data_IF_807958351466
#
_entry.id   IF_807958351466
#
_cell.length_a   1.000
_cell.length_b   1.000
_cell.length_c   1.000
_cell.angle_alpha   90.00
_cell.angle_beta   90.00
_cell.angle_gamma   90.00
#
_symmetry.space_group_name_H-M   'P 1'
#
loop_
_entity.id
_entity.type
_entity.pdbx_description
1 polymer ?
#
# COMPACT_ATOMS: atom_id res chain seq x y z
N UNK A 1 -13.24 -24.92 0.30
CA UNK A 1 -12.07 -24.88 -0.13
C UNK A 1 -11.90 -24.25 -1.30
N UNK A 2 -11.13 -22.88 -1.04
CA UNK A 2 -10.56 -21.88 -2.08
C UNK A 2 -9.67 -22.89 -3.02
N UNK A 3 -9.80 -22.87 -4.55
CA UNK A 3 -9.06 -23.67 -5.52
C UNK A 3 -7.48 -22.91 -5.14
N UNK A 4 -6.00 -23.09 -4.82
CA UNK A 4 -5.16 -23.10 -4.62
C UNK A 4 -4.42 -22.42 -6.34
N UNK A 5 -5.14 -22.24 -6.58
CA UNK A 5 -5.27 -21.43 -8.34
C UNK A 5 -5.37 -19.93 -7.85
N UNK A 6 -6.57 -20.07 -7.00
CA UNK A 6 -7.54 -18.28 -6.78
C UNK A 6 -6.49 -17.68 -5.55
N UNK A 7 -5.58 -18.59 -4.97
CA UNK A 7 -4.45 -17.88 -4.51
C UNK A 7 -3.76 -16.71 -4.75
N UNK A 8 -2.80 -17.14 -5.89
CA UNK A 8 -2.25 -16.54 -7.06
C UNK A 8 -2.54 -15.26 -7.71
N UNK A 9 -3.88 -15.46 -8.09
CA UNK A 9 -5.12 -14.90 -8.75
C UNK A 9 -5.19 -13.70 -7.99
N UNK A 10 -6.20 -13.94 -6.66
CA UNK A 10 -6.02 -13.01 -6.35
C UNK A 10 -5.28 -12.14 -5.73
N UNK A 11 -3.41 -12.92 -5.43
CA UNK A 11 -2.52 -11.83 -5.03
C UNK A 11 -2.19 -11.01 -6.32
N UNK A 12 -2.10 -11.26 -7.75
CA UNK A 12 -2.16 -10.54 -8.66
C UNK A 12 -3.22 -9.73 -9.45
N UNK A 13 -4.66 -9.70 -9.23
CA UNK A 13 -5.75 -9.29 -8.88
C UNK A 13 -5.37 -8.15 -7.72
N UNK A 14 -4.94 -8.19 -6.85
CA UNK A 14 -4.60 -6.84 -5.64
C UNK A 14 -3.24 -6.50 -6.21
N UNK A 15 -2.19 -6.94 -7.32
CA UNK A 15 -1.48 -6.16 -7.50
C UNK A 15 -1.12 -5.19 -8.75
N UNK A 16 -2.78 -4.97 -8.99
CA UNK A 16 -3.16 -3.84 -10.28
C UNK A 16 -3.55 -2.52 -9.47
N UNK A 17 -4.16 -2.37 -8.08
CA UNK A 17 -4.23 -1.27 -7.02
C UNK A 17 -3.21 -0.65 -6.75
N UNK A 18 -2.31 -2.04 -6.26
CA UNK A 18 -0.85 -1.50 -6.12
C UNK A 18 0.00 -0.70 -7.49
N UNK A 19 -0.10 -1.37 -8.11
CA UNK A 19 0.41 -0.50 -9.72
C UNK A 19 0.03 0.91 -9.66
N UNK A 20 -1.57 0.77 -9.45
CA UNK A 20 -2.09 2.68 -9.66
C UNK A 20 -2.15 3.22 -8.63
N UNK A 21 -1.44 2.67 -7.46
CA UNK A 21 -1.49 3.90 -6.42
C UNK A 21 0.42 3.65 -6.49
N UNK A 22 1.03 3.04 -6.36
CA UNK A 22 2.37 3.20 -7.02
C UNK A 22 2.37 4.51 -8.29
N UNK A 23 1.96 4.32 -9.24
CA UNK A 23 2.03 4.77 -10.44
C UNK A 23 1.60 6.42 -10.23
N UNK A 24 0.11 6.14 -9.25
CA UNK A 24 0.25 7.98 -8.92
C UNK A 24 0.58 8.39 -8.31
N UNK A 25 1.71 7.97 -7.19
CA UNK A 25 2.69 8.54 -6.11
C UNK A 25 3.68 9.08 -6.83
N UNK A 26 4.19 8.21 -8.09
CA UNK A 26 5.08 7.69 -8.78
C UNK A 26 5.01 9.25 -9.75
N UNK A 27 4.41 9.15 -10.20
CA UNK A 27 3.38 10.60 -11.28
C UNK A 27 3.42 11.60 -10.21
N UNK A 28 3.06 11.94 -9.05
CA UNK A 28 3.11 12.79 -8.13
C UNK A 28 4.17 13.76 -8.29
N UNK A 29 5.22 12.72 -7.75
CA UNK A 29 6.48 12.75 -7.27
C UNK A 29 7.63 13.56 -8.14
N UNK A 30 7.31 12.46 -9.70
CA UNK A 30 7.46 12.78 -11.22
C UNK A 30 7.13 14.07 -11.47
N UNK A 31 6.18 14.75 -11.61
CA UNK A 31 5.65 15.49 -12.21
C UNK A 31 5.84 16.77 -11.22
N UNK A 32 6.22 16.32 -9.79
CA UNK A 32 6.51 17.85 -8.66
C UNK A 32 8.28 17.87 -8.77
N UNK A 33 8.48 16.73 -9.53
CA UNK A 33 10.36 16.83 -9.71
C UNK A 33 10.83 16.87 -11.57
N UNK A 34 9.90 17.15 -11.66
CA UNK A 34 10.11 17.04 -13.61
C UNK A 34 10.36 18.26 -14.15
N UNK A 35 10.19 19.47 -12.74
CA UNK A 35 10.54 20.76 -13.61
C UNK A 35 11.89 20.91 -14.27
N UNK A 36 12.96 20.32 -13.53
CA UNK A 36 13.99 20.56 -13.91
C UNK A 36 14.50 19.58 -15.09
N UNK A 37 14.42 18.60 -14.33
CA UNK A 37 14.79 17.01 -15.17
C UNK A 37 14.15 15.69 -14.94
N UNK A 38 13.88 14.97 -15.54
CA UNK A 38 12.91 14.14 -15.57
C UNK A 38 13.36 12.92 -15.19
N UNK A 39 14.66 12.89 -15.36
CA UNK A 39 15.62 11.01 -14.87
C UNK A 39 15.99 11.22 -13.61
N UNK A 40 16.10 12.91 -12.77
CA UNK A 40 16.29 12.76 -11.23
C UNK A 40 15.36 12.33 -10.84
N UNK A 41 13.95 12.55 -11.31
CA UNK A 41 12.54 12.17 -10.79
C UNK A 41 12.35 10.89 -11.18
N UNK A 42 12.61 10.23 -11.59
CA UNK A 42 12.77 8.66 -12.00
C UNK A 42 13.52 8.22 -10.49
N UNK A 43 14.81 8.75 -10.63
CA UNK A 43 15.62 7.73 -9.74
C UNK A 43 15.51 7.83 -8.15
N UNK A 44 15.08 9.41 -8.09
CA UNK A 44 14.74 9.13 -6.65
C UNK A 44 12.95 8.60 -6.28
N UNK A 45 12.55 8.91 -7.32
CA UNK A 45 10.88 7.78 -7.19
C UNK A 45 11.35 6.60 -6.77
N UNK A 46 12.30 5.81 -7.40
CA UNK A 46 12.45 4.71 -7.32
C UNK A 46 13.13 4.15 -5.91
N UNK A 47 13.71 5.02 -5.64
CA UNK A 47 14.17 4.95 -4.11
C UNK A 47 13.15 4.85 -2.97
N UNK A 48 12.38 5.61 -3.43
CA UNK A 48 11.48 6.32 -2.18
C UNK A 48 10.34 4.56 -2.29
N UNK A 49 10.25 4.47 -3.36
CA UNK A 49 9.04 3.42 -3.88
C UNK A 49 9.59 1.93 -3.34
N UNK A 50 11.05 1.87 -3.42
CA UNK A 50 11.58 0.97 -2.57
C UNK A 50 11.64 0.67 -1.34
N UNK A 51 11.85 1.97 -0.52
CA UNK A 51 12.04 2.23 1.37
C UNK A 51 10.79 1.89 1.41
N UNK A 52 9.53 2.29 1.09
CA UNK A 52 8.38 2.49 1.20
C UNK A 52 7.66 0.44 1.23
N UNK A 53 7.99 -0.25 -0.23
CA UNK A 53 7.69 -1.66 -0.19
C UNK A 53 8.55 -2.32 1.02
N UNK A 54 9.61 -2.25 1.54
CA UNK A 54 10.62 -2.68 2.92
C UNK A 54 10.00 -2.17 3.71
N UNK A 55 9.18 -1.12 4.37
CA UNK A 55 8.77 -0.42 5.67
C UNK A 55 6.93 -0.66 5.33
N UNK A 56 6.78 -1.68 4.64
CA UNK A 56 5.38 -1.77 4.21
C UNK A 56 4.54 -2.75 5.25
N UNK A 57 5.25 -3.61 6.52
CA UNK A 57 5.09 -4.35 6.94
C UNK A 57 4.79 -5.78 6.13
N UNK A 58 5.29 -6.11 5.11
CA UNK A 58 5.20 -7.03 4.54
C UNK A 58 6.30 -8.20 4.73
N UNK A 59 7.50 -7.10 4.06
CA UNK A 59 8.90 -7.58 4.05
C UNK A 59 9.75 -7.44 5.61
N UNK A 60 8.98 -6.31 6.11
CA UNK A 60 10.13 -5.97 7.82
C UNK A 60 8.54 -5.85 8.46
N UNK A 61 8.48 -6.75 9.40
CA UNK A 61 7.29 -6.20 10.34
C UNK A 61 6.98 -5.16 11.28
N UNK A 62 6.17 -4.61 11.82
CA UNK A 62 6.44 -3.60 12.34
C UNK A 62 6.92 -3.38 13.68
N UNK A 63 6.78 -4.59 14.12
CA UNK A 63 7.54 -5.20 15.19
C UNK A 63 9.02 -4.91 15.32
N UNK A 64 9.42 -5.58 14.19
CA UNK A 64 10.83 -5.04 14.27
C UNK A 64 11.86 -3.99 13.93
N UNK A 65 10.66 -2.94 13.79
CA UNK A 65 11.00 -1.30 13.11
C UNK A 65 11.08 -0.31 14.45
N UNK A 66 12.66 -0.29 14.61
CA UNK A 66 12.55 0.49 15.77
C UNK A 66 13.01 1.96 15.25
N UNK A 67 14.06 2.10 14.09
CA UNK A 67 14.71 3.59 14.13
C UNK A 67 13.67 4.41 13.26
N UNK A 68 12.98 3.50 12.08
CA UNK A 68 12.30 4.22 11.04
C UNK A 68 10.93 3.93 11.56
N UNK A 69 10.37 4.16 12.17
CA UNK A 69 8.72 3.66 12.90
C UNK A 69 8.23 5.04 12.13
N UNK A 70 8.48 5.86 12.10
CA UNK A 70 7.88 7.11 11.30
C UNK A 70 7.58 7.08 9.70
N UNK A 71 8.15 6.02 8.57
CA UNK A 71 8.55 5.94 7.32
C UNK A 71 6.75 5.03 7.23
N UNK A 72 6.80 3.82 8.56
CA UNK A 72 5.42 3.16 8.20
C UNK A 72 4.67 3.72 8.17
N UNK A 73 4.32 4.25 8.99
CA UNK A 73 3.15 5.44 9.19
C UNK A 73 2.78 6.51 7.98
N UNK A 74 3.96 6.95 7.38
CA UNK A 74 3.68 8.03 6.02
C UNK A 74 3.51 6.85 4.63
N UNK A 75 3.36 5.38 4.99
CA UNK A 75 3.73 4.56 3.54
C UNK A 75 2.42 4.80 3.15
N UNK A 76 1.95 4.66 2.31
CA UNK A 76 0.92 4.41 1.51
C UNK A 76 0.67 3.09 1.31
N UNK A 77 1.37 2.05 0.71
CA UNK A 77 1.71 0.65 0.71
C UNK A 77 1.19 -0.02 2.22
N UNK A 78 1.82 0.65 3.11
CA UNK A 78 1.25 -0.16 4.79
C UNK A 78 -0.43 0.10 4.58
N UNK A 79 -1.44 0.68 4.06
CA UNK A 79 -2.42 0.82 4.46
C UNK A 79 -3.20 -0.05 3.06
N UNK A 80 -2.73 0.30 2.09
CA UNK A 80 -3.24 -1.10 0.40
C UNK A 80 -3.20 -2.52 1.56
N UNK A 81 -1.69 -2.94 1.58
CA UNK A 81 -1.60 -4.06 2.11
C UNK A 81 -2.07 -4.25 3.21
N UNK A 82 -2.70 -4.11 4.28
CA UNK A 82 -3.50 -4.33 5.24
C UNK A 82 -4.85 -4.41 4.86
N UNK A 83 -5.43 -3.45 4.27
CA UNK A 83 -6.54 -3.73 3.69
C UNK A 83 -6.87 -5.32 2.68
N UNK A 84 -5.73 -5.24 1.84
CA UNK A 84 -5.18 -6.32 0.49
C UNK A 84 -5.63 -7.58 2.16
N UNK A 85 -4.68 -7.76 2.95
CA UNK A 85 -4.61 -8.86 3.56
C UNK A 85 -5.48 -8.95 4.41
N UNK A 86 -6.41 -7.81 5.39
CA UNK A 86 -7.64 -8.83 5.59
C UNK A 86 -8.72 -9.21 4.62
N UNK A 87 -8.78 -8.77 3.84
CA UNK A 87 -9.72 -8.60 2.95
C UNK A 87 -9.77 -10.44 2.03
N UNK A 88 -8.55 -10.85 2.41
CA UNK A 88 -7.87 -12.10 1.47
C UNK A 88 -8.21 -12.99 2.16
N UNK A 89 -7.83 -13.14 3.52
CA UNK A 89 -7.71 -13.72 4.59
C UNK A 89 -8.51 -13.93 5.57
N UNK A 90 -9.13 -12.87 5.76
CA UNK A 90 -10.32 -12.61 6.65
C UNK A 90 -10.81 -13.75 6.75
N UNK A 91 -10.77 -14.14 7.98
CA UNK A 91 -12.14 -15.49 8.67
C UNK A 91 -12.49 -15.84 10.10
N UNK A 92 -13.66 -15.34 9.80
CA UNK A 92 -14.32 -15.18 11.14
C UNK A 92 -14.29 -16.54 12.05
N UNK A 93 -13.29 -16.87 13.22
CA UNK A 93 -12.95 -17.72 14.12
C UNK A 93 -13.52 -17.59 15.07
N UNK A 94 -14.56 -16.52 15.38
CA UNK A 94 -15.40 -16.74 16.51
C UNK A 94 -16.91 -16.20 15.60
N UNK A 95 -17.32 -17.56 16.66
CA UNK A 95 -18.96 -18.10 16.38
C UNK A 95 -19.36 -19.00 15.68
N UNK A 96 -18.50 -19.71 14.79
CA UNK A 96 -18.81 -21.24 14.27
C UNK A 96 -17.90 -21.91 14.53
N UNK A 97 -18.98 -22.83 15.56
CA UNK A 97 -18.22 -24.00 15.69
C UNK A 97 -18.25 -24.89 14.77
N UNK A 98 -16.77 -26.01 15.07
CA UNK A 98 -16.28 -27.05 14.44
C UNK A 98 -15.80 -26.90 12.60
N UNK A 99 -17.13 -26.14 12.27
CA UNK A 99 -16.60 -26.43 10.55
C UNK A 99 -17.10 -24.90 9.97
N UNK A 100 -15.91 -24.35 10.20
CA UNK A 100 -15.12 -23.20 9.53
C UNK A 100 -14.00 -23.87 8.49
N UNK A 101 -14.33 -23.59 7.52
CA UNK A 101 -13.64 -23.76 6.33
C UNK A 101 -12.82 -22.76 6.03
N UNK A 102 -11.94 -22.41 7.05
CA UNK A 102 -11.07 -21.63 7.61
C UNK A 102 -9.67 -22.14 7.37
N UNK A 103 -8.71 -21.79 6.29
CA UNK A 103 -7.25 -21.97 6.18
C UNK A 103 -6.67 -22.18 7.29
N UNK A 104 -5.91 -23.20 7.46
CA UNK A 104 -5.23 -23.62 8.42
C UNK A 104 -3.12 -23.87 8.30
N UNK A 105 -2.36 -23.11 9.39
CA UNK A 105 -0.93 -24.08 8.76
C UNK A 105 -1.18 -24.74 9.14
N UNK A 106 0.20 -25.36 8.79
CA UNK A 106 1.12 -26.89 9.49
C UNK A 106 0.61 -27.07 10.54
N UNK A 107 0.90 -26.27 11.11
CA UNK A 107 0.58 -26.34 13.06
C UNK A 107 -0.52 -26.32 13.86
N UNK A 108 -1.80 -26.43 12.39
CA UNK A 108 -3.07 -26.14 12.95
C UNK A 108 -3.65 -25.48 13.94
N UNK A 109 -2.63 -24.15 13.49
CA UNK A 109 -3.10 -22.37 13.41
C UNK A 109 -4.22 -22.15 12.59
N UNK A 110 -4.53 -20.93 12.30
CA UNK A 110 -5.56 -21.05 11.23
C UNK A 110 -4.96 -19.48 10.72
N UNK A 111 -4.66 -19.17 9.66
CA UNK A 111 -3.71 -18.27 8.94
C UNK A 111 -3.80 -16.69 9.35
N UNK A 112 -5.88 -16.52 9.43
CA UNK A 112 -5.84 -15.64 9.85
C UNK A 112 -5.40 -15.01 11.35
N UNK A 113 -5.59 -15.58 12.68
CA UNK A 113 -5.40 -15.61 13.82
C UNK A 113 -3.49 -14.93 13.92
N UNK A 114 -2.76 -15.86 13.17
CA UNK A 114 -1.59 -15.66 13.00
C UNK A 114 -1.28 -14.22 12.07
N UNK A 115 -2.01 -13.73 10.84
CA UNK A 115 -1.51 -12.68 10.59
C UNK A 115 -2.18 -11.41 11.38
N UNK A 116 -3.24 -11.67 12.03
CA UNK A 116 -3.55 -10.18 13.08
C UNK A 116 -2.81 -10.35 14.01
N UNK A 117 -2.14 -11.18 14.56
CA UNK A 117 -1.32 -11.07 15.54
C UNK A 117 -0.13 -10.41 15.10
N UNK A 118 0.71 -11.56 14.52
CA UNK A 118 1.97 -10.46 13.28
C UNK A 118 2.43 -9.27 12.86
N UNK A 119 0.75 -8.99 12.68
CA UNK A 119 0.63 -7.32 11.88
C UNK A 119 -0.47 -6.34 12.42
N UNK A 120 -0.66 -6.83 13.78
CA UNK A 120 -1.52 -6.30 13.92
C UNK A 120 -2.98 -5.63 13.75
N UNK A 121 -3.10 -6.71 12.27
CA UNK A 121 -4.50 -6.44 11.70
C UNK A 121 -5.82 -6.18 12.16
N UNK A 122 -6.67 -5.25 11.64
CA UNK A 122 -8.08 -5.84 12.41
C UNK A 122 -8.85 -5.43 10.89
N UNK A 123 -10.05 -6.33 11.08
CA UNK A 123 -11.07 -6.10 9.51
C UNK A 123 -12.13 -4.96 10.50
N UNK A 124 -12.37 -4.62 10.91
CA UNK A 124 -13.07 -3.17 10.82
C UNK A 124 -12.35 -2.03 10.52
N UNK A 125 -11.26 -1.68 10.53
CA UNK A 125 -10.26 -1.01 10.13
C UNK A 125 -10.17 -0.81 8.77
N UNK A 126 -10.43 -1.22 7.74
CA UNK A 126 -10.72 -1.61 6.45
C UNK A 126 -11.01 -0.22 6.02
N UNK A 127 -12.41 0.33 6.33
CA UNK A 127 -12.59 1.62 5.62
C UNK A 127 -11.78 2.71 6.23
N UNK A 128 -11.64 2.78 6.90
CA UNK A 128 -10.46 3.82 7.80
C UNK A 128 -9.32 3.60 6.67
N UNK A 129 -8.61 2.71 6.86
CA UNK A 129 -7.36 2.63 5.72
C UNK A 129 -7.39 2.80 4.50
N UNK A 130 -8.70 2.41 3.54
CA UNK A 130 -9.72 2.83 2.34
C UNK A 130 -9.57 4.34 2.31
N UNK A 131 -10.51 4.98 3.44
CA UNK A 131 -10.12 6.11 3.61
C UNK A 131 -9.39 7.21 3.43
N UNK A 132 -8.17 6.88 4.28
CA UNK A 132 -6.93 6.99 4.53
C UNK A 132 -6.12 7.25 3.01
N UNK A 133 -6.13 5.73 2.98
CA UNK A 133 -5.34 5.79 1.53
C UNK A 133 -5.96 6.63 0.11
N UNK A 134 -7.29 6.80 0.16
CA UNK A 134 -7.91 7.56 -0.89
C UNK A 134 -7.53 9.45 -0.74
N UNK A 135 -7.90 9.38 0.74
CA UNK A 135 -7.02 10.76 1.01
C UNK A 135 -5.74 11.19 0.92
N UNK A 136 -4.89 10.41 0.62
CA UNK A 136 -3.45 10.04 0.23
C UNK A 136 -3.40 10.79 -1.37
N UNK A 137 -3.94 9.52 -1.95
CA UNK A 137 -4.30 10.16 -3.62
C UNK A 137 -4.38 11.14 -4.03
N UNK A 138 -5.55 12.44 -3.19
CA UNK A 138 -5.75 12.99 -3.49
C UNK A 138 -4.99 14.09 -3.15
N UNK A 139 -3.98 14.11 -2.00
CA UNK A 139 -3.43 14.91 -1.57
C UNK A 139 -1.99 14.84 -2.89
N UNK A 140 -1.48 13.93 -3.22
CA UNK A 140 -0.37 13.82 -3.79
C UNK A 140 -0.90 14.12 -5.27
N UNK A 141 -1.86 14.47 -5.76
CA UNK A 141 -2.50 14.56 -7.00
C UNK A 141 -3.20 15.78 -6.99
N UNK A 142 -2.97 16.59 -6.17
CA UNK A 142 -3.46 18.50 -5.68
C UNK A 142 -1.56 18.90 -5.78
N UNK A 143 -1.37 18.23 -4.89
CA UNK A 143 0.53 18.65 -5.06
C UNK A 143 1.03 18.91 -6.41
N UNK A 144 0.62 17.51 -7.20
CA UNK A 144 1.42 17.60 -8.58
C UNK A 144 0.67 18.63 -9.35
N UNK A 145 -0.82 18.73 -9.40
CA UNK A 145 -1.14 20.16 -10.24
C UNK A 145 -0.89 21.46 -9.49
N UNK A 146 -0.37 21.53 -8.47
CA UNK A 146 -0.16 22.90 -7.76
C UNK A 146 1.03 23.00 -8.44
N UNK A 147 2.34 22.33 -9.06
CA UNK A 147 3.35 22.37 -8.91
C UNK A 147 3.60 22.48 -10.68
N UNK A 148 2.56 21.76 -11.27
CA UNK A 148 2.52 22.39 -12.47
C UNK A 148 1.92 23.78 -12.84
N UNK A 149 1.20 24.33 -12.30
CA UNK A 149 0.74 25.36 -12.01
C UNK A 149 1.71 27.09 -11.86
N UNK A 150 2.36 26.63 -10.66
CA UNK A 150 3.51 27.20 -10.13
C UNK A 150 5.03 27.20 -11.15
N UNK A 151 5.31 25.63 -11.46
CA UNK A 151 6.12 25.81 -12.55
C UNK A 151 6.10 26.26 -14.01
N UNK A 152 7.09 27.68 -14.31
CA UNK A 152 6.46 28.87 -14.91
C UNK A 152 6.85 28.31 -16.68
N UNK A 153 7.55 26.91 -16.60
CA UNK A 153 7.87 26.57 -17.89
C UNK A 153 7.03 26.65 -19.18
N UNK A 154 5.68 26.89 -19.00
CA UNK A 154 4.46 26.66 -19.97
C UNK A 154 4.27 28.77 -20.14
N UNK A 155 5.19 29.39 -18.74
CA UNK A 155 4.57 30.56 -19.88
C UNK A 155 5.16 31.18 -21.09
N UNK A 156 4.68 31.60 -22.02
CA UNK A 156 4.86 32.43 -23.38
C UNK A 156 6.52 33.43 -23.00
N UNK A 157 7.12 32.78 -23.76
CA UNK A 157 8.37 34.27 -23.68
C UNK A 157 7.59 35.58 -24.01
N UNK A 158 8.53 36.21 -22.79
CA UNK A 158 8.02 37.76 -22.79
C UNK A 158 8.43 38.38 -24.70
N UNK A 159 7.17 38.85 -24.65
CA UNK A 159 7.13 39.42 -26.57
C UNK A 159 7.89 41.12 -26.33
#
# INVERSE_FOLDING_TARGET
MYLPVFYPISWAMSEIPYFLMATLVVVGIGNGMAAPVPTLAAFAVSIVTSLWVSASGVVVLLSDIKFYRWMYWSNPFQFAMNVMTSISFYCNTEGVGSQCNCPQLQDGSYVWDSLETLRSLSHERIDLDILILSAMCLLFASLASVFFVVLRHNSPPPI
#
